data_IF_763136006343
#
_entry.id   IF_763136006343
#
_cell.length_a   1.000
_cell.length_b   1.000
_cell.length_c   1.000
_cell.angle_alpha   90.00
_cell.angle_beta   90.00
_cell.angle_gamma   90.00
#
_symmetry.space_group_name_H-M   'P 1'
#
loop_
_entity.id
_entity.type
_entity.pdbx_description
1 polymer ?
#
# COMPACT_ATOMS: atom_id res chain seq x y z
N UNK A 1 -0.43 16.51 12.53
CA UNK A 1 -0.54 15.30 12.01
C UNK A 1 1.05 15.76 11.21
N UNK A 2 1.90 14.59 10.89
CA UNK A 2 2.86 14.71 10.37
C UNK A 2 2.55 14.30 8.73
N UNK A 3 2.90 15.01 7.74
CA UNK A 3 2.57 14.44 6.50
C UNK A 3 4.21 14.29 5.93
N UNK A 4 4.28 13.25 4.94
CA UNK A 4 5.35 12.45 4.51
C UNK A 4 4.83 12.78 2.99
N UNK A 5 4.70 13.43 2.29
CA UNK A 5 4.89 13.35 0.52
C UNK A 5 6.13 12.56 0.10
N UNK A 6 6.13 11.43 -0.56
CA UNK A 6 6.86 10.80 -1.41
C UNK A 6 6.72 10.87 -3.00
N UNK A 7 7.83 10.88 -3.19
CA UNK A 7 8.11 10.78 -5.03
C UNK A 7 8.66 9.54 -5.78
N UNK A 8 8.76 9.80 -6.83
CA UNK A 8 9.01 8.43 -7.79
C UNK A 8 10.49 7.94 -7.37
N UNK A 9 11.12 8.93 -7.43
CA UNK A 9 12.45 8.23 -7.38
C UNK A 9 13.04 7.87 -6.02
N UNK A 10 11.79 8.53 -4.96
CA UNK A 10 12.23 7.53 -3.69
C UNK A 10 11.60 6.49 -3.65
N UNK A 11 10.38 6.25 -3.88
CA UNK A 11 9.36 4.55 -4.49
C UNK A 11 10.59 3.78 -5.47
N UNK A 12 10.89 4.45 -6.16
CA UNK A 12 12.04 3.58 -7.49
C UNK A 12 13.25 2.98 -6.23
N UNK A 13 13.74 3.89 -5.73
CA UNK A 13 14.86 3.32 -4.69
C UNK A 13 14.61 2.41 -3.40
N UNK A 14 13.27 2.49 -2.70
CA UNK A 14 12.75 2.48 -1.43
C UNK A 14 12.09 0.68 -2.49
N UNK A 15 11.61 0.49 -3.46
CA UNK A 15 11.34 -0.75 -3.93
C UNK A 15 12.56 -1.74 -4.99
N UNK A 16 13.46 -1.14 -4.61
CA UNK A 16 14.70 -2.11 -4.60
C UNK A 16 15.75 -2.55 -3.92
N UNK A 17 15.80 -1.28 -2.84
CA UNK A 17 16.04 -2.13 -1.61
C UNK A 17 14.98 -2.87 -0.89
N UNK A 18 13.52 -3.12 -1.12
CA UNK A 18 12.63 -3.97 -0.87
C UNK A 18 12.90 -5.47 -1.57
N UNK A 19 13.45 -5.06 -2.76
CA UNK A 19 14.03 -6.33 -3.59
C UNK A 19 15.04 -7.47 -2.98
N UNK A 20 16.16 -6.08 -3.38
CA UNK A 20 17.42 -7.21 -2.36
C UNK A 20 17.04 -7.82 -1.12
N UNK A 21 15.97 -6.65 -0.11
CA UNK A 21 16.15 -7.43 1.12
C UNK A 21 15.64 -9.43 1.21
N UNK A 22 14.50 -9.22 -0.37
CA UNK A 22 13.90 -10.64 -0.85
C UNK A 22 14.92 -11.45 -1.13
N UNK A 23 15.61 -11.22 -2.42
CA UNK A 23 16.44 -11.82 -2.66
C UNK A 23 17.74 -12.33 -1.54
N UNK A 24 17.96 -11.19 -0.80
CA UNK A 24 19.24 -12.03 0.72
C UNK A 24 18.26 -12.94 1.32
N UNK A 25 17.12 -12.73 1.61
CA UNK A 25 16.78 -13.79 2.16
C UNK A 25 16.50 -15.44 1.65
N UNK A 26 16.82 -14.92 0.42
CA UNK A 26 16.76 -16.25 -0.09
C UNK A 26 15.26 -17.39 -0.15
N UNK A 27 14.64 -16.37 -0.73
CA UNK A 27 12.94 -16.56 -0.27
C UNK A 27 12.78 -16.25 -2.35
N UNK A 28 12.17 -16.93 -3.06
CA UNK A 28 11.81 -16.76 -4.28
C UNK A 28 10.43 -17.58 -4.84
N UNK A 29 9.66 -16.39 -4.46
CA UNK A 29 8.16 -16.45 -4.48
C UNK A 29 8.17 -16.72 -5.71
N UNK A 30 7.35 -17.72 -6.53
CA UNK A 30 6.26 -18.01 -7.13
C UNK A 30 5.35 -16.70 -7.96
N UNK A 31 4.68 -16.23 -6.82
CA UNK A 31 3.50 -15.30 -7.65
C UNK A 31 3.94 -14.36 -6.58
N UNK A 32 3.49 -12.66 -6.82
CA UNK A 32 2.98 -11.94 -6.24
C UNK A 32 1.91 -11.86 -6.65
N UNK A 33 1.08 -10.69 -5.19
CA UNK A 33 -0.11 -10.31 -4.84
C UNK A 33 0.09 -8.90 -4.93
N UNK A 34 -0.23 -8.15 -5.59
CA UNK A 34 -0.86 -6.89 -5.42
C UNK A 34 -1.95 -6.65 -4.49
N UNK A 35 -1.75 -5.87 -3.28
CA UNK A 35 -3.20 -5.39 -2.71
C UNK A 35 -3.82 -4.14 -3.69
N UNK A 36 -4.96 -4.41 -4.00
CA UNK A 36 -5.48 -3.42 -4.31
C UNK A 36 -6.00 -2.14 -3.96
N UNK A 37 -5.60 -0.79 -3.42
CA UNK A 37 -5.42 -0.17 -4.89
C UNK A 37 -3.93 -0.11 -5.07
N UNK A 38 -3.40 0.25 -3.44
CA UNK A 38 -1.86 0.61 -3.29
C UNK A 38 -0.59 -0.07 -3.65
N UNK A 39 -1.07 -1.46 -3.46
CA UNK A 39 0.04 -2.62 -4.01
C UNK A 39 0.25 -2.93 -5.06
N UNK A 40 -0.32 -1.83 -6.06
CA UNK A 40 -0.36 -2.69 -7.45
C UNK A 40 0.83 -1.82 -8.29
N UNK A 41 1.59 -0.64 -7.91
CA UNK A 41 2.55 -0.28 -8.30
C UNK A 41 4.08 -0.72 -7.85
N UNK A 42 3.97 -1.18 -6.61
CA UNK A 42 4.89 -1.96 -6.01
C UNK A 42 5.23 -3.48 -6.36
N UNK A 43 3.97 -3.96 -6.71
CA UNK A 43 4.05 -5.24 -7.24
C UNK A 43 4.40 -5.52 -8.64
N UNK A 44 3.64 -4.13 -9.27
CA UNK A 44 4.68 -4.74 -10.67
C UNK A 44 6.02 -3.82 -10.71
N UNK A 45 6.31 -2.80 -9.54
CA UNK A 45 8.13 -2.48 -9.89
C UNK A 45 8.91 -4.12 -9.08
N UNK A 46 8.20 -4.93 -8.20
CA UNK A 46 9.41 -6.36 -7.48
C UNK A 46 8.85 -7.27 -8.46
N UNK A 47 7.79 -6.89 -9.46
CA UNK A 47 7.97 -8.46 -10.47
C UNK A 47 8.88 -8.51 -11.13
N UNK A 48 9.52 -7.26 -11.97
CA UNK A 48 10.21 -6.82 -12.51
C UNK A 48 11.21 -7.08 -11.89
N UNK A 49 11.68 -6.23 -11.01
CA UNK A 49 13.45 -7.02 -10.07
C UNK A 49 13.23 -7.65 -9.82
N UNK A 50 12.34 -9.02 -9.41
CA UNK A 50 12.65 -9.94 -9.21
C UNK A 50 12.55 -11.00 -10.23
N UNK A 51 11.98 -10.75 -11.20
CA UNK A 51 11.76 -11.64 -12.58
C UNK A 51 10.55 -12.60 -12.72
N UNK A 52 9.63 -12.01 -11.87
CA UNK A 52 8.17 -12.65 -11.57
C UNK A 52 7.23 -12.59 -12.51
N UNK A 53 6.73 -13.38 -13.01
CA UNK A 53 5.94 -12.74 -14.23
C UNK A 53 4.34 -13.42 -13.46
N UNK A 54 3.98 -14.53 -12.31
CA UNK A 54 2.67 -14.30 -12.42
C UNK A 54 2.92 -13.19 -11.30
N UNK A 55 1.84 -12.42 -11.29
CA UNK A 55 1.71 -11.43 -11.06
C UNK A 55 -0.37 -11.56 -11.12
N UNK A 56 -0.79 -11.22 -9.73
CA UNK A 56 -2.57 -11.52 -9.45
C UNK A 56 -2.63 -9.85 -8.63
N UNK A 57 -3.89 -9.80 -8.41
CA UNK A 57 -4.19 -8.80 -8.02
C UNK A 57 -5.22 -9.09 -6.66
N UNK A 58 -5.51 -8.52 -5.72
CA UNK A 58 -6.50 -9.26 -4.07
C UNK A 58 -7.19 -7.11 -4.36
N UNK A 59 -8.47 -7.26 -4.39
CA UNK A 59 -8.52 -5.93 -3.61
C UNK A 59 -9.10 -6.34 -1.91
N UNK A 60 -8.78 -5.40 -1.57
CA UNK A 60 -9.35 -5.42 0.11
C UNK A 60 -9.90 -3.87 0.24
N UNK A 61 -11.22 -4.06 1.25
CA UNK A 61 -11.34 -2.51 1.63
C UNK A 61 -12.36 -2.74 2.95
N UNK A 62 -11.97 -1.45 3.56
CA UNK A 62 -12.63 -1.60 4.78
C UNK A 62 -14.09 -0.85 4.74
N UNK A 63 -14.54 -1.87 5.18
CA UNK A 63 -16.24 -1.78 5.29
C UNK A 63 -16.86 -1.57 6.57
N UNK A 64 -17.66 0.27 6.37
CA UNK A 64 -18.70 0.44 7.80
C UNK A 64 -20.07 0.08 7.30
N UNK A 65 -20.21 -1.00 8.41
CA UNK A 65 -21.98 -1.71 8.40
C UNK A 65 -22.42 -0.47 8.64
N UNK A 66 -23.47 -0.11 8.42
CA UNK A 66 -24.48 0.53 8.84
C UNK A 66 -25.29 0.31 10.06
N UNK A 67 -25.18 1.14 11.34
CA UNK A 67 -25.21 0.85 12.89
C UNK A 67 -24.01 0.26 13.54
N UNK A 68 -23.33 -0.22 12.71
CA UNK A 68 -21.72 -0.49 12.91
C UNK A 68 -20.52 0.37 13.37
N UNK A 69 -20.18 0.07 14.69
CA UNK A 69 -18.92 0.89 15.08
C UNK A 69 -17.25 0.48 14.66
N UNK A 70 -17.32 -0.60 14.39
CA UNK A 70 -16.54 -1.07 13.98
C UNK A 70 -16.31 -1.14 12.22
N UNK A 71 -14.92 -1.02 11.93
CA UNK A 71 -14.77 -1.17 10.57
C UNK A 71 -13.59 -2.66 10.33
N UNK A 72 -14.23 -2.99 9.20
CA UNK A 72 -13.45 -4.55 9.15
C UNK A 72 -12.74 -4.53 7.65
N UNK A 73 -11.43 -5.22 7.57
CA UNK A 73 -11.45 -5.44 6.05
C UNK A 73 -12.01 -6.31 5.54
N UNK A 74 -12.47 -6.36 4.32
CA UNK A 74 -13.12 -7.05 3.31
C UNK A 74 -12.75 -7.57 2.32
N UNK A 75 -12.63 -9.11 1.51
CA UNK A 75 -12.55 -8.80 0.63
C UNK A 75 -13.56 -8.90 -0.48
N UNK A 76 -13.36 -7.23 -1.53
CA UNK A 76 -14.28 -7.12 -2.62
C UNK A 76 -14.00 -7.40 -3.86
N UNK A 77 -13.13 -7.88 -4.02
CA UNK A 77 -12.39 -8.47 -5.09
C UNK A 77 -11.47 -9.43 -5.04
N UNK A 78 -12.22 -11.18 -5.28
CA UNK A 78 -11.12 -12.36 -4.99
C UNK A 78 -9.81 -12.21 -5.73
N UNK A 79 -8.75 -13.19 -5.37
CA UNK A 79 -7.50 -13.20 -6.16
C UNK A 79 -8.09 -13.33 -7.56
N UNK A 80 -7.12 -12.47 -8.75
CA UNK A 80 -7.36 -12.49 -9.93
C UNK A 80 -6.87 -14.19 -10.90
N UNK A 81 -5.71 -14.80 -9.98
CA UNK A 81 -5.18 -16.27 -10.01
C UNK A 81 -5.13 -16.81 -9.17
N UNK A 82 -5.72 -17.93 -8.79
CA UNK A 82 -5.35 -18.83 -8.04
C UNK A 82 -3.86 -19.52 -7.32
N UNK A 83 -2.95 -19.30 -6.26
CA UNK A 83 -2.01 -19.73 -6.26
C UNK A 83 -1.57 -21.09 -6.16
N UNK A 84 -2.42 -22.21 -6.00
CA UNK A 84 -2.21 -23.69 -6.15
C UNK A 84 -0.73 -23.65 -5.79
N UNK A 85 -0.31 -24.15 -4.81
CA UNK A 85 0.44 -24.80 -4.12
C UNK A 85 1.71 -23.83 -4.06
N UNK A 86 1.48 -22.85 -4.80
CA UNK A 86 2.81 -21.59 -5.37
C UNK A 86 2.92 -20.61 -3.54
N UNK A 87 4.79 -21.12 -3.57
CA UNK A 87 4.88 -19.52 -2.51
C UNK A 87 4.61 -18.13 -3.00
N UNK A 88 4.23 -17.30 -2.22
CA UNK A 88 3.54 -16.36 -2.28
C UNK A 88 3.89 -15.10 -2.05
N UNK A 89 4.30 -14.24 -2.85
CA UNK A 89 4.83 -12.40 -1.97
C UNK A 89 3.75 -11.70 -2.38
N UNK A 90 2.95 -11.19 -0.80
CA UNK A 90 1.65 -10.07 -1.23
C UNK A 90 2.56 -8.51 -1.06
N UNK A 91 1.69 -8.16 -1.52
CA UNK A 91 2.92 -6.86 -1.50
C UNK A 91 1.56 -6.02 -1.39
N UNK A 92 2.45 -5.08 -0.78
CA UNK A 92 1.90 -3.49 -0.33
C UNK A 92 1.98 -2.17 0.01
N UNK A 93 1.74 -1.10 -0.78
CA UNK A 93 2.47 0.20 -0.20
C UNK A 93 2.99 0.59 1.22
N UNK A 94 1.88 -0.11 1.92
CA UNK A 94 2.17 0.44 3.23
C UNK A 94 1.02 -0.46 4.08
N UNK A 95 1.55 -1.08 5.22
CA UNK A 95 1.08 -1.42 6.24
C UNK A 95 0.95 -1.37 7.97
N UNK A 96 -0.41 -0.58 7.89
CA UNK A 96 -0.86 0.78 8.53
C UNK A 96 -1.22 -0.27 10.14
N UNK A 97 -2.45 -1.46 10.28
CA UNK A 97 -3.29 -1.57 11.53
C UNK A 97 -2.58 -3.05 11.38
N UNK A 98 -2.55 -3.44 10.32
CA UNK A 98 -2.11 -5.09 9.04
C UNK A 98 -3.02 -5.80 9.34
N UNK A 99 -4.69 -5.20 10.01
CA UNK A 99 -5.80 -6.09 9.47
C UNK A 99 -5.59 -6.52 7.90
N UNK A 100 -5.74 -5.57 6.99
CA UNK A 100 -5.65 -6.18 5.26
C UNK A 100 -5.03 -7.60 4.74
N UNK A 101 -3.49 -7.25 5.55
CA UNK A 101 -2.77 -8.15 5.11
C UNK A 101 -2.73 -9.20 5.76
N UNK A 102 -3.59 -9.16 7.45
CA UNK A 102 -3.57 -10.53 7.76
C UNK A 102 -5.53 -11.37 7.01
N UNK A 103 -6.05 -10.25 6.79
CA UNK A 103 -7.05 -11.48 5.80
C UNK A 103 -6.67 -11.68 4.83
N UNK A 104 -5.31 -10.98 3.94
CA UNK A 104 -4.78 -11.32 2.84
C UNK A 104 -4.40 -13.32 3.05
N UNK A 105 -3.72 -12.98 4.22
CA UNK A 105 -2.72 -13.90 3.95
C UNK A 105 -3.49 -14.83 4.34
N UNK A 106 -4.20 -14.79 5.52
CA UNK A 106 -5.60 -15.93 5.56
C UNK A 106 -6.20 -16.78 4.09
N UNK A 107 -6.70 -16.00 3.76
CA UNK A 107 -7.32 -15.71 2.53
C UNK A 107 -6.05 -16.44 1.26
N UNK A 108 -5.23 -16.53 0.83
CA UNK A 108 -4.46 -17.07 0.34
C UNK A 108 -4.21 -18.23 0.66
N UNK A 109 -3.66 -18.36 2.04
CA UNK A 109 -3.62 -20.09 2.63
C UNK A 109 -4.69 -20.60 2.30
N UNK A 110 -5.68 -20.18 2.40
CA UNK A 110 -6.99 -20.85 2.33
C UNK A 110 -7.15 -21.55 0.78
N UNK A 111 -6.51 -20.59 0.05
CA UNK A 111 -6.45 -21.21 -1.49
C UNK A 111 -5.23 -22.18 -1.93
N UNK A 112 -4.90 -22.94 -0.78
CA UNK A 112 -4.19 -23.64 -1.14
C UNK A 112 -2.19 -22.94 -1.58
N UNK A 113 -1.96 -21.49 -0.94
CA UNK A 113 -0.68 -21.49 -0.96
C UNK A 113 0.29 -22.29 -0.34
N UNK A 114 1.57 -22.54 -0.71
CA UNK A 114 2.58 -23.19 0.00
C UNK A 114 3.06 -22.72 1.61
N UNK A 115 3.15 -21.44 0.76
CA UNK A 115 4.14 -20.45 1.59
C UNK A 115 4.10 -18.72 1.40
N UNK A 116 3.50 -18.01 2.01
CA UNK A 116 3.24 -16.76 2.10
C UNK A 116 3.37 -15.67 3.37
N UNK A 117 4.77 -15.04 2.52
CA UNK A 117 5.34 -13.38 2.73
C UNK A 117 4.43 -12.35 2.57
N UNK A 118 5.30 -11.61 3.44
CA UNK A 118 4.12 -9.83 2.91
C UNK A 118 5.50 -8.84 2.85
N UNK A 119 5.42 -7.82 1.66
CA UNK A 119 5.99 -6.91 1.50
C UNK A 119 5.65 -5.70 1.31
N UNK A 120 6.28 -4.93 2.16
CA UNK A 120 5.36 -3.36 2.49
C UNK A 120 6.98 -2.31 1.81
N UNK A 121 6.66 -1.17 1.54
CA UNK A 121 7.22 0.42 1.51
C UNK A 121 7.73 0.45 2.98
N UNK A 122 6.45 0.97 3.29
CA UNK A 122 6.34 1.78 4.67
C UNK A 122 5.17 0.81 5.77
N UNK A 123 6.09 0.79 7.20
CA UNK A 123 5.17 0.26 8.15
C UNK A 123 4.55 1.31 9.14
N UNK A 124 3.73 1.49 9.75
CA UNK A 124 3.44 2.32 10.62
C UNK A 124 3.83 1.66 12.12
N UNK A 125 4.66 2.49 12.97
CA UNK A 125 4.88 1.83 14.15
C UNK A 125 4.00 1.30 15.36
N UNK A 126 2.11 1.32 15.18
CA UNK A 126 1.40 0.85 15.61
C UNK A 126 1.24 -0.27 15.07
N UNK A 127 1.46 -0.90 13.92
CA UNK A 127 1.13 -2.01 13.19
C UNK A 127 1.10 -3.31 14.28
N UNK A 128 -0.03 -4.01 14.17
CA UNK A 128 -0.03 -5.41 14.85
C UNK A 128 0.23 -6.37 14.29
N UNK A 129 1.12 -6.10 13.06
CA UNK A 129 2.06 -7.28 12.61
C UNK A 129 3.21 -6.91 12.23
N UNK A 130 4.26 -7.62 11.34
CA UNK A 130 5.35 -7.34 11.49
C UNK A 130 5.58 -8.03 9.74
N UNK A 131 5.44 -7.41 8.50
CA UNK A 131 5.34 -7.83 7.40
C UNK A 131 6.85 -8.57 7.53
N UNK A 132 7.46 -9.82 6.81
CA UNK A 132 8.51 -10.65 6.29
C UNK A 132 9.33 -9.50 5.91
N UNK A 133 9.10 -8.15 5.12
CA UNK A 133 9.79 -7.57 4.52
C UNK A 133 9.36 -6.19 4.65
N UNK A 134 10.08 -4.87 5.21
CA UNK A 134 9.59 -3.55 4.89
C UNK A 134 10.83 -2.97 4.49
N UNK A 135 11.14 -1.43 3.90
CA UNK A 135 11.97 -1.01 3.78
C UNK A 135 12.02 -0.26 5.14
N UNK A 136 11.45 0.89 5.96
CA UNK A 136 10.90 1.69 7.08
C UNK A 136 9.84 1.88 7.51
N UNK A 137 9.98 2.32 9.03
CA UNK A 137 9.24 2.30 9.57
C UNK A 137 8.68 4.05 9.68
N UNK A 138 7.27 4.05 9.31
CA UNK A 138 7.18 6.29 9.27
C UNK A 138 6.02 6.20 10.10
N UNK A 139 5.78 7.03 11.22
CA UNK A 139 5.06 7.59 11.72
C UNK A 139 4.57 9.25 11.53
N UNK A 140 3.94 9.10 10.11
CA UNK A 140 3.41 9.84 9.05
C UNK A 140 2.21 9.92 8.35
N UNK A 141 1.23 10.69 8.16
CA UNK A 141 0.00 10.08 6.94
C UNK A 141 1.50 10.36 5.98
N UNK A 142 1.11 9.09 4.48
CA UNK A 142 2.07 9.33 3.68
C UNK A 142 1.09 9.83 2.48
N UNK A 143 1.27 10.28 1.31
CA UNK A 143 1.07 10.98 0.22
C UNK A 143 1.56 9.88 -0.78
N UNK A 144 1.59 8.97 -1.81
CA UNK A 144 2.12 8.44 -2.51
C UNK A 144 2.30 8.64 -3.87
N UNK A 145 3.05 9.22 -5.12
CA UNK A 145 2.51 9.36 -6.30
C UNK A 145 1.42 8.81 -7.00
N UNK A 146 0.58 7.85 -6.81
CA UNK A 146 -0.79 7.38 -7.41
C UNK A 146 -1.93 7.52 -6.74
N UNK A 147 -2.14 8.62 -5.47
CA UNK A 147 -2.92 8.80 -4.86
C UNK A 147 -3.14 10.43 -4.22
N UNK A 148 -2.04 11.25 -5.41
CA UNK A 148 -2.03 12.68 -4.95
C UNK A 148 -3.47 13.18 -4.76
N UNK A 149 -4.40 12.83 -5.46
CA UNK A 149 -5.83 13.38 -5.94
C UNK A 149 -6.82 13.10 -4.41
N UNK A 150 -6.62 11.78 -4.23
CA UNK A 150 -7.38 11.58 -3.32
C UNK A 150 -7.07 11.78 -2.02
N UNK A 151 -5.59 12.24 -1.94
CA UNK A 151 -4.97 12.82 -0.44
C UNK A 151 -5.70 14.07 -0.33
N UNK A 152 -5.50 15.15 -1.19
CA UNK A 152 -5.90 16.28 -1.53
C UNK A 152 -7.46 16.14 -1.23
N UNK A 153 -8.12 15.54 -1.88
CA UNK A 153 -9.70 15.50 -1.43
C UNK A 153 -9.90 15.32 0.31
N UNK A 154 -8.74 14.23 0.45
CA UNK A 154 -8.99 13.85 1.59
C UNK A 154 -8.79 15.30 3.10
N UNK A 155 -7.76 16.04 2.62
CA UNK A 155 -6.72 17.20 3.00
C UNK A 155 -8.20 18.64 3.12
N UNK A 156 -8.45 18.71 2.07
CA UNK A 156 -9.59 19.60 1.86
C UNK A 156 -10.79 19.78 2.98
N UNK A 157 -11.30 18.27 3.14
CA UNK A 157 -12.36 17.82 3.51
C UNK A 157 -11.82 18.06 5.24
N UNK A 158 -10.26 17.88 5.86
CA UNK A 158 -10.11 17.99 7.12
C UNK A 158 -10.09 19.41 6.74
N UNK A 159 -9.67 19.99 6.48
CA UNK A 159 -9.74 21.78 6.53
C UNK A 159 -10.74 22.52 5.99
N UNK A 160 -11.65 21.82 5.80
CA UNK A 160 -13.23 22.44 5.37
C UNK A 160 -13.30 23.76 6.13
N UNK A 161 -12.98 24.20 6.97
CA UNK A 161 -13.27 25.34 7.63
C UNK A 161 -12.62 26.70 7.35
N UNK A 162 -11.64 26.48 6.63
CA UNK A 162 -10.27 27.39 6.30
C UNK A 162 -10.44 27.91 4.30
N UNK A 163 -9.65 29.10 4.16
CA UNK A 163 -10.14 29.74 2.98
C UNK A 163 -9.64 28.62 1.73
N UNK A 164 -9.91 28.83 0.54
CA UNK A 164 -9.32 28.03 -0.70
C UNK A 164 -7.76 28.40 -0.80
N UNK A 165 -7.34 29.48 -0.64
CA UNK A 165 -6.54 29.90 -0.66
C UNK A 165 -5.21 29.49 0.32
N UNK A 166 -5.92 29.42 1.29
CA UNK A 166 -4.76 29.06 2.79
C UNK A 166 -4.97 27.31 2.38
N UNK A 167 -5.84 26.54 2.39
CA UNK A 167 -5.67 25.25 2.22
C UNK A 167 -4.55 25.30 0.06
N UNK A 168 -4.75 26.03 -0.35
CA UNK A 168 -4.03 25.68 -1.66
C UNK A 168 -2.27 26.38 -1.20
N UNK A 169 -2.20 27.07 0.15
CA UNK A 169 -1.05 27.41 0.60
C UNK A 169 -0.30 26.36 1.30
N UNK A 170 -1.13 25.46 2.14
CA UNK A 170 -0.82 23.90 2.98
C UNK A 170 -0.44 23.34 2.07
N UNK A 171 -0.96 22.88 0.79
CA UNK A 171 -0.91 22.18 0.06
C UNK A 171 0.57 21.91 -0.58
N UNK A 172 1.17 23.12 -1.00
CA UNK A 172 2.40 23.43 -1.47
C UNK A 172 3.40 23.22 -0.73
N UNK A 173 2.84 23.61 0.46
CA UNK A 173 3.78 23.85 1.67
C UNK A 173 4.11 22.20 2.05
N UNK A 174 3.49 21.87 2.29
CA UNK A 174 3.72 20.23 2.64
C UNK A 174 4.18 19.10 1.46
N UNK A 175 4.87 19.35 -0.03
CA UNK A 175 5.45 19.47 -1.28
C UNK A 175 4.15 18.67 -2.25
N UNK A 176 2.97 19.19 -2.57
CA UNK A 176 2.19 18.94 -3.20
C UNK A 176 2.61 19.65 -4.58
N UNK A 177 2.53 19.15 -5.74
CA UNK A 177 3.27 19.77 -6.82
C UNK A 177 1.57 20.22 -7.30
N UNK A 178 1.95 21.70 -7.66
CA UNK A 178 0.97 22.84 -8.14
C UNK A 178 0.29 22.24 -9.07
N UNK A 179 0.52 21.40 -10.37
CA UNK A 179 -0.43 20.97 -10.94
C UNK A 179 -1.97 20.31 -10.73
N UNK A 180 -1.44 19.25 -9.31
CA UNK A 180 -2.49 18.42 -9.09
C UNK A 180 -3.27 19.15 -8.50
N UNK A 181 -2.97 20.08 -7.63
CA UNK A 181 -3.66 21.15 -6.47
C UNK A 181 -4.85 22.07 -7.61
N UNK A 182 -4.28 22.53 -8.91
CA UNK A 182 -4.98 22.91 -9.84
C UNK A 182 -6.25 22.34 -10.40
N UNK A 183 -5.95 21.22 -10.52
CA UNK A 183 -6.85 20.08 -11.00
C UNK A 183 -8.24 19.99 -10.10
N UNK A 184 -7.92 20.49 -8.81
CA UNK A 184 -9.26 20.41 -7.64
C UNK A 184 -9.69 21.51 -6.93
N UNK A 185 -8.38 22.71 -6.81
CA UNK A 185 -9.06 23.94 -6.22
C UNK A 185 -8.95 25.18 -6.71
#
# INVERSE_FOLDING_TARGET
MKILVVDWNKIQSSVLSLANKILNSKYHPDMIVGIARGGWIVARLLSDLLSIKNLASLRIEFYKGIGKKDYKPIITQPISEPPDGKSVLIVDDVVDSGESMNLAKQYIVSMGAKDVKIATIHMKPWSKITPDYYVEIVDAWIIYPWEIRESIEQLINMWKEESKESIRDKLISIGIPKEYIDLVI
#
